data_IF_691213634267
#
_entry.id   IF_691213634267
#
_cell.length_a   1.000
_cell.length_b   1.000
_cell.length_c   1.000
_cell.angle_alpha   90.00
_cell.angle_beta   90.00
_cell.angle_gamma   90.00
#
_symmetry.space_group_name_H-M   'P 1'
#
loop_
_entity.id
_entity.type
_entity.pdbx_description
1 polymer ?
#
# COMPACT_ATOMS: atom_id res chain seq x y z
N UNK A 1 20.83 24.70 -10.03
CA UNK A 1 20.79 24.13 -10.93
C UNK A 1 19.54 23.95 -11.93
N UNK A 2 19.77 24.66 -13.07
CA UNK A 2 18.59 24.71 -13.85
C UNK A 2 17.71 23.08 -13.99
N UNK A 3 16.66 23.07 -14.07
CA UNK A 3 16.09 21.64 -14.24
C UNK A 3 16.73 21.24 -15.75
N UNK A 4 16.74 22.14 -16.58
CA UNK A 4 16.81 22.37 -17.96
C UNK A 4 18.69 21.30 -17.93
N UNK A 5 19.56 21.28 -17.01
CA UNK A 5 20.60 20.88 -16.97
C UNK A 5 21.04 19.60 -16.38
N UNK A 6 19.57 19.06 -15.75
CA UNK A 6 19.44 17.25 -15.81
C UNK A 6 19.05 16.73 -17.04
N UNK A 7 18.23 17.95 -18.08
CA UNK A 7 17.34 17.28 -18.95
C UNK A 7 18.41 17.61 -20.46
N UNK A 8 19.53 18.31 -20.35
CA UNK A 8 20.03 18.92 -21.30
C UNK A 8 21.04 17.90 -22.39
N UNK A 9 21.28 16.71 -21.35
CA UNK A 9 21.84 15.54 -22.14
C UNK A 9 20.68 14.79 -22.63
N UNK A 10 20.52 14.34 -23.71
CA UNK A 10 18.79 13.85 -24.72
C UNK A 10 19.42 11.96 -24.21
N UNK A 11 19.54 11.88 -23.24
CA UNK A 11 19.37 10.51 -23.04
C UNK A 11 18.55 9.64 -22.20
N UNK A 12 17.28 10.42 -22.27
CA UNK A 12 16.25 9.46 -21.75
C UNK A 12 15.22 9.70 -22.71
N UNK A 13 14.88 9.44 -23.94
CA UNK A 13 13.54 9.49 -24.95
C UNK A 13 12.58 9.28 -24.21
N UNK A 14 12.56 7.86 -23.22
CA UNK A 14 11.58 7.95 -22.60
C UNK A 14 10.97 9.13 -21.68
N UNK A 15 11.40 10.04 -20.91
CA UNK A 15 11.13 11.27 -20.14
C UNK A 15 10.79 11.82 -21.41
N UNK A 16 11.36 12.58 -22.93
CA UNK A 16 10.86 13.26 -23.58
C UNK A 16 9.78 12.84 -24.23
N UNK A 17 9.22 11.43 -24.32
CA UNK A 17 7.63 11.24 -24.81
C UNK A 17 6.88 11.26 -23.81
N UNK A 18 7.45 11.32 -22.56
CA UNK A 18 6.07 11.55 -21.53
C UNK A 18 5.75 12.93 -21.24
N UNK A 19 6.53 14.40 -21.43
CA UNK A 19 6.97 15.08 -21.02
C UNK A 19 6.08 16.02 -22.82
N UNK A 20 6.30 14.82 -23.91
CA UNK A 20 5.10 15.46 -25.14
C UNK A 20 3.94 15.12 -24.89
N UNK A 21 3.95 13.69 -24.22
CA UNK A 21 2.21 13.33 -24.17
C UNK A 21 1.51 14.26 -22.81
N UNK A 22 2.10 14.77 -21.87
CA UNK A 22 1.75 15.68 -20.54
C UNK A 22 1.20 16.90 -21.54
N UNK A 23 2.83 18.04 -22.33
CA UNK A 23 1.76 18.89 -22.84
C UNK A 23 0.60 18.75 -24.18
N UNK A 24 0.48 17.52 -25.16
CA UNK A 24 -0.83 17.39 -25.67
C UNK A 24 -1.94 16.97 -25.04
N UNK A 25 -2.12 16.49 -23.85
CA UNK A 25 -3.03 16.49 -22.96
C UNK A 25 -3.31 17.70 -22.41
N UNK A 26 -2.22 19.09 -21.86
CA UNK A 26 -2.14 19.91 -21.34
C UNK A 26 -2.86 20.98 -22.47
N UNK A 27 -2.80 20.59 -23.81
CA UNK A 27 -3.50 21.58 -25.11
C UNK A 27 -4.51 21.12 -25.01
N UNK A 28 -5.22 19.42 -25.00
CA UNK A 28 -6.35 19.21 -25.32
C UNK A 28 -7.22 19.85 -24.23
N UNK A 29 -6.84 19.87 -22.60
CA UNK A 29 -7.80 20.72 -22.08
C UNK A 29 -8.00 22.21 -21.68
N UNK A 30 -7.18 22.79 -22.36
CA UNK A 30 -7.22 24.04 -22.68
C UNK A 30 -8.59 24.57 -23.97
N UNK A 31 -8.02 23.43 -24.80
CA UNK A 31 -9.54 23.62 -26.16
C UNK A 31 -10.86 23.01 -25.79
N UNK A 32 -10.48 21.79 -24.60
CA UNK A 32 -11.82 21.74 -24.48
C UNK A 32 -12.02 21.11 -22.68
N UNK A 33 -12.09 21.86 -22.00
CA UNK A 33 -12.40 21.85 -20.41
C UNK A 33 -13.59 21.20 -19.98
N UNK A 34 -13.39 19.80 -19.41
CA UNK A 34 -13.72 18.53 -18.80
C UNK A 34 -13.12 17.95 -17.63
N UNK A 35 -13.95 17.43 -16.85
CA UNK A 35 -13.23 16.06 -16.08
C UNK A 35 -11.93 15.12 -16.87
N UNK A 36 -12.73 14.67 -18.03
CA UNK A 36 -11.71 13.80 -18.77
C UNK A 36 -10.46 14.29 -19.10
N UNK A 37 -10.29 15.69 -19.67
CA UNK A 37 -9.42 16.08 -20.00
C UNK A 37 -8.25 16.31 -18.89
N UNK A 38 -8.49 16.97 -17.95
CA UNK A 38 -8.13 17.26 -16.51
C UNK A 38 -7.45 15.52 -16.08
N UNK A 39 -8.35 14.56 -15.71
CA UNK A 39 -7.50 13.14 -15.92
C UNK A 39 -6.53 13.02 -16.30
N UNK A 40 -6.76 13.07 -17.96
CA UNK A 40 -5.67 12.73 -18.92
C UNK A 40 -4.23 13.74 -18.23
N UNK A 41 -4.64 15.10 -18.08
CA UNK A 41 -3.54 15.58 -17.86
C UNK A 41 -2.58 15.51 -16.54
N UNK A 42 -3.76 15.06 -15.51
CA UNK A 42 -2.86 14.41 -13.92
C UNK A 42 -2.12 13.21 -14.15
N UNK A 43 -2.82 12.50 -14.89
CA UNK A 43 -2.49 10.57 -15.29
C UNK A 43 -1.11 10.96 -16.14
N UNK A 44 -0.62 11.84 -17.04
CA UNK A 44 0.28 12.15 -17.52
C UNK A 44 1.14 12.58 -16.67
N UNK A 45 1.27 13.79 -15.85
CA UNK A 45 2.05 14.38 -15.06
C UNK A 45 2.33 12.97 -13.92
N UNK A 46 1.82 12.63 -13.64
CA UNK A 46 1.81 11.65 -12.49
C UNK A 46 2.80 10.49 -13.17
N UNK A 47 2.87 10.25 -14.37
CA UNK A 47 3.50 9.04 -14.80
C UNK A 47 4.82 9.89 -15.12
N UNK A 48 4.73 10.71 -15.82
CA UNK A 48 6.34 11.86 -16.35
C UNK A 48 6.83 11.70 -14.72
N UNK A 49 6.34 12.07 -13.47
CA UNK A 49 7.06 12.07 -12.25
C UNK A 49 7.49 10.88 -11.86
N UNK A 50 6.79 9.89 -12.00
CA UNK A 50 6.90 8.62 -11.91
C UNK A 50 8.45 7.90 -12.58
N UNK A 51 7.90 8.22 -13.96
CA UNK A 51 9.43 7.98 -14.58
C UNK A 51 10.50 8.78 -14.53
N UNK A 52 10.50 10.01 -14.24
CA UNK A 52 11.59 10.65 -13.63
C UNK A 52 12.41 10.37 -12.66
N UNK A 53 11.39 9.78 -11.22
CA UNK A 53 12.15 9.24 -9.88
C UNK A 53 12.55 7.99 -10.17
N UNK A 54 12.36 7.11 -11.17
CA UNK A 54 12.96 5.86 -11.42
C UNK A 54 14.38 6.09 -12.11
N UNK A 55 14.57 6.98 -12.89
CA UNK A 55 15.89 7.64 -13.52
C UNK A 55 16.37 8.31 -12.84
N UNK A 56 16.05 8.82 -11.56
CA UNK A 56 17.31 9.40 -10.80
C UNK A 56 17.47 8.31 -9.91
N UNK A 57 16.72 7.16 -9.49
CA UNK A 57 17.04 6.01 -8.48
C UNK A 57 18.56 5.71 -8.19
N UNK A 58 19.03 5.55 -9.26
CA UNK A 58 20.80 5.28 -8.94
C UNK A 58 21.46 6.57 -8.84
N UNK A 59 21.31 7.43 -8.89
CA UNK A 59 22.06 8.66 -8.68
C UNK A 59 22.34 9.14 -7.23
N UNK A 60 23.34 9.34 -6.73
CA UNK A 60 24.25 9.05 -5.74
C UNK A 60 23.35 9.78 -4.31
N UNK A 61 22.85 11.28 -5.10
CA UNK A 61 22.26 12.01 -4.27
C UNK A 61 20.69 11.63 -3.96
N UNK A 62 20.32 10.84 -5.06
CA UNK A 62 18.93 10.15 -4.76
C UNK A 62 18.89 9.01 -3.75
N UNK A 63 19.59 8.51 -3.80
CA UNK A 63 20.37 7.32 -3.20
C UNK A 63 20.51 8.14 -1.18
N UNK A 64 21.26 9.09 -1.02
CA UNK A 64 21.26 9.68 -0.13
C UNK A 64 20.49 10.05 1.00
N UNK A 65 19.08 11.03 0.20
CA UNK A 65 18.04 11.33 0.22
C UNK A 65 17.30 10.60 0.40
N UNK A 66 17.03 9.12 -0.18
CA UNK A 66 16.21 7.78 0.42
C UNK A 66 16.50 7.54 1.54
N UNK A 67 18.18 6.71 1.81
CA UNK A 67 18.85 6.97 3.27
C UNK A 67 17.81 7.93 4.25
N UNK A 68 18.39 9.11 3.98
CA UNK A 68 18.05 10.11 4.95
C UNK A 68 16.81 10.66 5.00
N UNK A 69 15.85 10.04 4.27
CA UNK A 69 14.44 10.62 4.64
C UNK A 69 14.03 9.94 5.56
N UNK A 70 14.02 8.40 4.92
CA UNK A 70 13.85 7.10 5.80
C UNK A 70 14.48 6.61 7.01
N UNK A 71 15.23 7.17 7.34
CA UNK A 71 16.24 7.23 8.95
C UNK A 71 15.29 8.45 9.66
N UNK A 72 15.49 9.28 9.23
CA UNK A 72 14.39 10.65 9.62
C UNK A 72 13.29 10.17 10.02
N UNK A 73 12.37 9.82 9.41
CA UNK A 73 10.75 8.97 9.56
C UNK A 73 11.10 8.00 10.83
N UNK A 74 12.04 6.61 10.41
CA UNK A 74 12.43 5.75 11.53
C UNK A 74 12.46 6.39 13.07
N UNK A 75 13.79 7.16 12.54
CA UNK A 75 14.76 7.99 13.97
C UNK A 75 13.75 9.13 14.54
N UNK A 76 12.53 9.87 14.05
CA UNK A 76 11.63 10.78 14.89
C UNK A 76 10.65 9.86 15.91
N UNK A 77 10.36 8.43 15.35
CA UNK A 77 8.87 8.17 15.73
C UNK A 77 9.55 7.53 17.06
N UNK A 78 10.86 7.07 16.85
CA UNK A 78 11.43 6.33 17.49
C UNK A 78 11.74 7.29 19.01
N UNK A 79 11.87 8.23 18.68
CA UNK A 79 12.33 9.58 20.30
C UNK A 79 10.75 9.86 20.31
N UNK A 80 9.77 9.29 20.26
CA UNK A 80 8.61 9.97 20.28
C UNK A 80 7.23 8.77 20.01
N UNK A 81 8.06 7.38 20.48
CA UNK A 81 6.80 6.86 20.78
C UNK A 81 5.62 7.00 21.78
N UNK A 82 4.38 7.78 21.25
CA UNK A 82 3.25 8.05 22.20
C UNK A 82 1.85 7.67 22.11
N UNK A 83 2.03 6.30 21.76
CA UNK A 83 0.40 5.77 22.33
C UNK A 83 0.29 5.22 23.83
N UNK A 84 -1.01 5.26 24.42
CA UNK A 84 -1.51 5.51 25.36
C UNK A 84 -0.92 4.94 26.43
N UNK A 85 0.21 3.62 26.00
CA UNK A 85 0.74 2.99 27.19
C UNK A 85 1.63 2.70 27.58
N UNK A 86 3.15 3.20 26.99
CA UNK A 86 4.12 2.81 27.40
C UNK A 86 5.11 4.14 26.87
N UNK A 87 6.05 3.52 28.26
CA UNK A 87 7.39 4.53 28.88
C UNK A 87 8.42 4.42 27.95
N UNK A 88 9.31 5.44 27.61
CA UNK A 88 10.69 5.98 27.23
C UNK A 88 11.32 4.64 26.79
N UNK A 89 11.40 3.58 25.51
CA UNK A 89 11.83 2.31 25.26
C UNK A 89 13.39 3.02 24.75
N UNK A 90 13.98 2.99 25.57
CA UNK A 90 15.42 4.03 25.94
C UNK A 90 16.65 2.52 25.02
N UNK A 91 16.20 1.34 24.88
CA UNK A 91 17.14 0.53 24.47
C UNK A 91 16.62 -0.37 22.92
N UNK A 92 15.21 0.33 22.68
CA UNK A 92 14.53 0.17 21.31
C UNK A 92 15.17 0.52 19.69
N UNK A 93 16.19 1.73 19.87
CA UNK A 93 16.88 2.08 19.06
C UNK A 93 18.06 1.09 18.31
N UNK A 94 18.93 0.90 19.77
CA UNK A 94 20.33 -0.09 19.69
C UNK A 94 19.18 -1.70 18.71
N UNK A 95 18.56 -2.20 20.05
CA UNK A 95 17.75 -3.11 19.48
C UNK A 95 17.48 -3.27 17.88
N UNK A 96 16.96 -2.19 17.64
CA UNK A 96 16.11 -2.27 15.96
C UNK A 96 17.75 -2.65 14.88
N UNK A 97 18.58 -1.54 15.67
CA UNK A 97 20.11 -1.00 14.60
C UNK A 97 20.55 -2.46 14.83
N UNK A 98 20.37 -3.32 15.63
CA UNK A 98 20.85 -4.99 15.44
C UNK A 98 19.86 -6.13 14.86
N UNK A 99 18.94 -5.96 14.19
CA UNK A 99 18.26 -6.58 13.28
C UNK A 99 19.21 -6.32 11.97
N UNK A 100 19.48 -7.23 11.12
CA UNK A 100 20.42 -8.07 9.82
C UNK A 100 19.82 -6.77 8.94
N UNK A 101 18.32 -7.61 8.82
CA UNK A 101 18.21 -6.53 7.76
C UNK A 101 17.61 -4.64 7.81
N UNK A 102 17.64 -4.53 9.10
CA UNK A 102 18.18 -3.25 9.41
C UNK A 102 19.57 -2.69 9.06
N UNK A 103 20.57 -3.21 9.59
CA UNK A 103 21.95 -3.24 9.02
C UNK A 103 22.48 -2.70 7.84
N UNK A 104 22.06 -4.11 7.47
CA UNK A 104 22.38 -4.40 5.82
C UNK A 104 21.62 -2.91 4.81
N UNK A 105 20.10 -2.67 5.43
CA UNK A 105 19.66 -1.73 4.74
C UNK A 105 20.27 -0.32 4.71
N UNK A 106 20.62 0.19 5.83
CA UNK A 106 21.48 1.71 6.02
C UNK A 106 22.86 1.47 5.67
N UNK A 107 23.64 0.44 5.74
CA UNK A 107 24.86 -0.06 5.13
C UNK A 107 24.92 -0.01 4.04
N UNK A 108 23.92 -0.62 3.22
CA UNK A 108 23.94 -0.44 1.65
C UNK A 108 23.36 0.72 1.54
N UNK A 109 22.43 1.57 1.74
CA UNK A 109 22.19 2.58 1.13
C UNK A 109 23.16 4.05 1.74
N UNK A 110 23.90 3.81 2.58
CA UNK A 110 24.75 4.57 3.29
C UNK A 110 26.10 4.62 2.42
N UNK A 111 26.59 3.24 2.06
CA UNK A 111 27.89 3.43 1.19
C UNK A 111 27.44 4.00 -0.52
N UNK A 112 25.78 3.45 -0.48
CA UNK A 112 25.78 4.29 -1.99
C UNK A 112 25.67 5.35 -2.37
N UNK A 113 25.33 6.34 -0.92
CA UNK A 113 24.89 7.47 -0.75
C UNK A 113 26.30 8.39 -0.35
N UNK A 114 27.46 7.69 -0.48
CA UNK A 114 28.69 8.57 -0.27
C UNK A 114 28.56 8.68 1.44
N UNK A 115 28.03 8.19 2.69
CA UNK A 115 28.89 8.25 4.03
C UNK A 115 30.12 7.43 3.92
N UNK A 116 30.67 8.63 4.98
CA UNK A 116 32.33 7.95 5.66
C UNK A 116 31.59 6.66 6.40
N UNK A 117 32.96 5.99 7.10
CA UNK A 117 32.44 4.86 8.03
C UNK A 117 32.04 5.36 8.93
N UNK A 118 32.90 6.46 9.40
CA UNK A 118 31.79 7.27 11.32
C UNK A 118 31.03 7.77 10.85
N UNK A 119 30.64 7.91 9.65
CA UNK A 119 28.85 8.74 9.77
C UNK A 119 27.89 7.58 9.54
N UNK A 120 28.68 6.25 8.94
CA UNK A 120 27.92 4.82 9.01
C UNK A 120 27.70 4.47 10.32
N UNK A 121 28.62 3.91 11.26
CA UNK A 121 28.56 4.01 12.73
C UNK A 121 27.63 4.14 13.79
N UNK A 122 27.37 5.89 13.02
CA UNK A 122 26.29 6.85 13.86
C UNK A 122 25.16 6.81 13.38
N UNK A 123 24.48 5.79 12.55
CA UNK A 123 23.65 5.82 11.98
C UNK A 123 22.65 3.84 13.13
N UNK A 124 23.52 3.56 13.62
CA UNK A 124 22.55 2.30 14.98
C UNK A 124 21.96 2.88 15.62
N UNK A 125 22.35 4.57 16.07
CA UNK A 125 21.87 5.38 17.25
C UNK A 125 20.62 5.93 16.76
N UNK A 126 20.03 5.51 15.50
CA UNK A 126 18.92 6.54 15.05
C UNK A 126 18.57 7.48 15.76
N UNK A 127 19.65 8.65 15.78
CA UNK A 127 19.34 9.91 16.81
C UNK A 127 18.56 11.33 15.96
N UNK A 128 17.68 10.89 16.42
CA UNK A 128 16.38 12.20 16.02
C UNK A 128 17.03 13.64 15.14
N UNK A 129 18.38 14.12 15.79
CA UNK A 129 18.79 15.40 15.48
C UNK A 129 20.02 15.23 14.31
N UNK A 130 20.34 14.36 14.63
CA UNK A 130 21.70 13.19 13.49
C UNK A 130 21.02 13.08 11.97
N UNK A 131 19.47 12.68 12.47
CA UNK A 131 18.34 12.26 10.66
C UNK A 131 18.16 13.58 10.29
N UNK A 132 18.00 14.84 11.23
CA UNK A 132 17.14 15.97 10.72
C UNK A 132 18.48 16.73 9.83
N UNK A 133 19.26 16.47 10.57
CA UNK A 133 21.01 17.30 9.59
C UNK A 133 20.90 16.37 8.56
N UNK A 134 20.81 15.30 8.63
CA UNK A 134 21.55 14.33 7.56
C UNK A 134 20.18 14.82 6.39
N UNK A 135 18.98 14.90 6.35
CA UNK A 135 17.80 14.97 5.82
C UNK A 135 17.82 16.41 5.11
N UNK A 136 18.61 17.56 5.82
CA UNK A 136 19.00 18.85 5.02
C UNK A 136 19.81 18.89 4.42
N UNK A 137 20.71 18.09 4.51
CA UNK A 137 21.92 17.96 3.96
C UNK A 137 21.93 17.63 2.29
N UNK A 138 20.25 16.37 2.64
CA UNK A 138 20.53 15.46 1.42
C UNK A 138 19.58 16.74 0.32
N UNK A 139 18.61 17.22 1.17
CA UNK A 139 17.89 17.86 0.40
C UNK A 139 18.46 19.33 0.01
N UNK A 140 19.72 19.83 -0.11
CA UNK A 140 20.39 20.21 -0.73
C UNK A 140 21.24 20.23 -2.03
N UNK A 141 21.01 18.74 -2.55
CA UNK A 141 21.83 17.60 -3.48
C UNK A 141 20.70 18.14 -4.19
N UNK A 142 20.86 18.28 -5.72
CA UNK A 142 19.61 18.67 -6.52
C UNK A 142 18.83 17.05 -7.05
N UNK A 143 19.30 16.90 -6.80
CA UNK A 143 18.69 15.19 -7.09
C UNK A 143 16.63 15.01 -5.37
N UNK A 144 17.78 14.73 -4.22
CA UNK A 144 17.44 15.40 -2.91
C UNK A 144 16.16 16.53 -2.86
N UNK A 145 16.22 17.63 -3.39
CA UNK A 145 15.50 18.70 -3.45
C UNK A 145 14.43 18.43 -4.23
N UNK A 146 14.97 17.71 -5.80
CA UNK A 146 13.70 17.30 -6.31
C UNK A 146 12.72 16.43 -5.78
N UNK A 147 13.70 14.91 -5.30
CA UNK A 147 12.90 14.03 -4.77
C UNK A 147 12.11 14.57 -3.56
N UNK A 148 12.30 15.85 -2.80
CA UNK A 148 11.40 16.11 -1.73
C UNK A 148 10.22 16.76 -1.95
N UNK A 149 10.47 17.75 -3.69
CA UNK A 149 9.08 18.23 -4.41
C UNK A 149 8.55 17.43 -4.88
N UNK A 150 8.70 15.93 -5.26
CA UNK A 150 8.12 15.36 -6.32
C UNK A 150 7.04 14.95 -5.34
N UNK A 151 7.55 14.51 -3.77
CA UNK A 151 6.85 13.45 -3.04
C UNK A 151 5.70 14.67 -2.72
N UNK A 152 5.96 15.70 -2.42
CA UNK A 152 4.73 16.64 -1.93
C UNK A 152 3.64 16.78 -3.49
N UNK A 153 4.12 16.83 -4.51
CA UNK A 153 3.42 16.78 -5.65
C UNK A 153 2.56 15.60 -5.68
N UNK A 154 3.04 14.44 -5.40
CA UNK A 154 2.28 13.40 -5.68
C UNK A 154 1.14 13.14 -4.57
N UNK A 155 1.15 13.61 -3.43
CA UNK A 155 0.11 13.75 -2.40
C UNK A 155 -1.04 14.73 -3.09
N UNK A 156 -1.01 15.98 -3.55
CA UNK A 156 -1.61 16.96 -4.45
C UNK A 156 -2.21 16.33 -5.48
N UNK A 157 -1.52 15.79 -6.42
CA UNK A 157 -1.60 14.91 -7.66
C UNK A 157 -3.00 13.66 -7.47
N UNK A 158 -2.87 12.62 -6.09
CA UNK A 158 -3.66 11.91 -5.71
C UNK A 158 -5.09 12.49 -5.36
N UNK A 159 -5.35 13.50 -4.17
CA UNK A 159 -6.54 14.65 -4.05
C UNK A 159 -7.12 15.04 -5.13
N UNK A 160 -6.55 15.17 -6.29
CA UNK A 160 -7.02 16.09 -7.27
C UNK A 160 -7.66 15.04 -8.44
N UNK A 161 -6.45 14.03 -8.70
CA UNK A 161 -7.31 12.89 -9.56
C UNK A 161 -8.88 11.93 -9.16
N UNK A 162 -8.55 11.68 -7.60
CA UNK A 162 -9.70 10.96 -7.04
C UNK A 162 -10.91 12.63 -6.87
N UNK A 163 -10.66 13.57 -7.16
CA UNK A 163 -12.06 14.72 -7.13
C UNK A 163 -12.17 14.84 -8.74
N UNK A 164 -11.49 14.64 -9.58
CA UNK A 164 -11.43 14.24 -11.12
C UNK A 164 -12.44 13.31 -11.31
N UNK A 165 -12.17 11.91 -10.61
CA UNK A 165 -12.70 10.77 -10.45
C UNK A 165 -14.16 11.11 -10.36
N UNK A 166 -14.09 11.53 -9.01
CA UNK A 166 -15.55 11.87 -8.82
C UNK A 166 -16.79 12.82 -9.57
N UNK A 167 -16.09 13.77 -9.68
CA UNK A 167 -17.00 14.70 -10.98
C UNK A 167 -17.23 13.71 -12.46
N UNK A 168 -16.62 12.65 -12.53
CA UNK A 168 -16.77 12.12 -13.83
C UNK A 168 -17.82 11.05 -13.72
N UNK A 169 -17.56 10.44 -12.70
CA UNK A 169 -18.91 10.01 -12.40
C UNK A 169 -20.04 9.69 -12.28
N UNK A 170 -20.11 10.84 -11.16
CA UNK A 170 -21.28 11.46 -10.22
C UNK A 170 -21.17 13.06 -10.57
N UNK A 171 -21.96 13.23 -11.69
CA UNK A 171 -22.10 14.80 -12.07
C UNK A 171 -23.37 15.30 -11.53
N UNK A 172 -24.35 14.85 -11.01
CA UNK A 172 -25.01 15.18 -9.62
C UNK A 172 -25.66 14.45 -8.81
N UNK A 173 -25.98 15.11 -7.80
CA UNK A 173 -25.55 14.88 -6.04
C UNK A 173 -24.34 13.98 -5.96
N UNK A 174 -24.53 14.21 -4.03
CA UNK A 174 -23.67 13.33 -3.31
C UNK A 174 -23.48 11.86 -2.93
N UNK A 175 -23.00 11.09 -3.81
CA UNK A 175 -23.26 9.65 -3.72
C UNK A 175 -22.70 9.05 -2.05
N UNK A 176 -24.10 7.99 -2.10
CA UNK A 176 -23.14 7.21 -0.66
C UNK A 176 -22.09 6.18 -1.50
N UNK A 177 -21.16 5.80 0.14
CA UNK A 177 -19.92 5.49 -0.18
C UNK A 177 -20.06 3.72 -0.81
N UNK A 178 -21.13 3.22 -0.39
CA UNK A 178 -21.11 2.23 -1.04
C UNK A 178 -21.78 2.52 -2.94
N UNK A 179 -22.49 3.54 -2.89
CA UNK A 179 -22.42 3.48 -4.42
C UNK A 179 -21.35 3.47 -5.42
N UNK A 180 -20.21 5.09 -4.40
CA UNK A 180 -18.63 4.97 -4.77
C UNK A 180 -17.87 4.23 -5.00
N UNK A 181 -17.61 2.80 -3.97
CA UNK A 181 -17.42 1.74 -4.10
C UNK A 181 -17.69 0.51 -4.81
N UNK A 182 -18.69 0.81 -5.35
CA UNK A 182 -19.64 0.04 -6.48
C UNK A 182 -19.27 0.55 -7.85
N UNK A 183 -19.27 1.71 -8.36
CA UNK A 183 -18.52 2.50 -9.16
C UNK A 183 -17.23 2.27 -9.33
N UNK A 184 -16.43 2.16 -8.39
CA UNK A 184 -14.76 2.12 -8.54
C UNK A 184 -14.87 0.40 -8.28
N UNK A 185 -15.39 -0.20 -8.09
CA UNK A 185 -15.06 -1.70 -8.52
C UNK A 185 -15.26 -2.20 -9.95
N UNK A 186 -16.40 -2.14 -10.29
CA UNK A 186 -16.60 -1.71 -11.86
C UNK A 186 -15.57 -1.38 -12.55
N UNK A 187 -14.97 -0.08 -12.55
CA UNK A 187 -13.70 0.34 -13.23
C UNK A 187 -12.62 -0.24 -12.95
N UNK A 188 -12.43 -0.56 -11.82
CA UNK A 188 -11.07 -1.78 -11.69
C UNK A 188 -11.28 -2.71 -12.28
N UNK A 189 -12.35 -3.14 -12.49
CA UNK A 189 -12.64 -4.90 -13.17
C UNK A 189 -14.02 -4.83 -14.08
N UNK A 190 -13.42 -4.54 -15.40
CA UNK A 190 -14.52 -3.94 -16.17
C UNK A 190 -14.77 -4.86 -17.01
N UNK A 191 -13.74 -5.66 -17.54
CA UNK A 191 -13.91 -6.74 -17.89
C UNK A 191 -15.02 -8.44 -17.29
N UNK A 192 -14.81 -8.31 -15.59
CA UNK A 192 -15.50 -9.33 -15.14
C UNK A 192 -16.94 -8.86 -14.59
N UNK A 193 -16.68 -7.38 -14.28
CA UNK A 193 -17.77 -6.51 -13.25
C UNK A 193 -18.20 -5.53 -13.92
N UNK A 194 -18.69 -5.43 -15.12
CA UNK A 194 -18.86 -4.23 -15.46
C UNK A 194 -20.34 -3.34 -14.99
N UNK A 195 -21.09 -3.61 -14.13
CA UNK A 195 -21.88 -3.46 -13.27
C UNK A 195 -22.33 -4.04 -12.18
N UNK A 196 -22.08 -3.30 -11.22
CA UNK A 196 -22.05 -3.92 -9.55
C UNK A 196 -23.30 -2.86 -9.02
N UNK A 197 -24.42 -3.87 -8.77
CA UNK A 197 -25.73 -2.48 -7.60
C UNK A 197 -25.51 -2.49 -6.78
N UNK A 198 -25.02 -1.44 -6.03
CA UNK A 198 -24.80 -0.98 -4.78
C UNK A 198 -25.64 -1.96 -3.64
N UNK A 199 -27.17 -2.31 -3.88
CA UNK A 199 -27.59 -2.99 -2.78
C UNK A 199 -26.48 -4.32 -2.99
N UNK A 200 -26.17 -4.97 -4.00
CA UNK A 200 -25.63 -6.59 -3.85
C UNK A 200 -24.20 -6.02 -3.46
N UNK A 201 -23.49 -5.12 -3.34
CA UNK A 201 -22.23 -5.29 -2.32
C UNK A 201 -22.77 -5.25 -0.77
N UNK A 202 -23.81 -4.63 -0.66
CA UNK A 202 -24.24 -4.15 0.96
C UNK A 202 -24.83 -5.69 1.40
N UNK A 203 -25.59 -6.73 0.12
CA UNK A 203 -25.61 -8.00 0.57
C UNK A 203 -24.59 -8.80 0.93
N UNK A 204 -23.43 -8.85 -0.04
CA UNK A 204 -22.24 -9.49 0.36
C UNK A 204 -22.06 -9.28 1.63
N UNK A 205 -21.33 -7.66 1.77
CA UNK A 205 -21.45 -7.21 3.09
C UNK A 205 -22.08 -7.71 4.51
N UNK A 206 -23.29 -7.91 4.11
CA UNK A 206 -24.18 -8.13 5.46
C UNK A 206 -24.25 -10.00 5.46
N UNK A 207 -23.91 -10.87 4.28
CA UNK A 207 -23.45 -12.07 4.27
C UNK A 207 -22.18 -12.54 5.00
N UNK A 208 -21.02 -11.73 4.77
CA UNK A 208 -19.74 -11.70 5.03
C UNK A 208 -19.82 -11.41 6.63
N UNK A 209 -20.53 -10.69 6.83
CA UNK A 209 -20.62 -10.26 8.58
C UNK A 209 -21.18 -11.56 9.30
N UNK A 210 -21.99 -12.55 8.74
CA UNK A 210 -22.88 -13.79 9.16
C UNK A 210 -22.04 -14.39 9.30
N UNK A 211 -21.16 -14.73 8.12
CA UNK A 211 -20.55 -16.06 8.12
C UNK A 211 -18.51 -16.16 8.90
N UNK A 212 -18.13 -14.78 8.81
CA UNK A 212 -17.22 -14.32 9.32
C UNK A 212 -17.59 -14.44 11.27
N UNK A 213 -18.64 -14.13 11.49
CA UNK A 213 -19.38 -14.58 13.02
C UNK A 213 -19.21 -16.19 13.01
N UNK A 214 -19.81 -16.81 12.32
CA UNK A 214 -20.80 -17.81 12.56
C UNK A 214 -19.14 -18.95 12.37
N UNK A 215 -17.66 -18.60 12.13
CA UNK A 215 -16.71 -18.98 12.25
C UNK A 215 -15.53 -18.74 13.37
N UNK A 216 -16.25 -17.66 14.30
CA UNK A 216 -15.70 -17.25 15.22
C UNK A 216 -14.31 -16.39 15.35
N UNK A 217 -14.74 -15.19 14.41
CA UNK A 217 -13.74 -14.23 13.57
C UNK A 217 -14.85 -12.81 14.09
N UNK A 218 -14.70 -12.43 15.34
CA UNK A 218 -15.42 -11.21 15.72
C UNK A 218 -14.98 -9.67 15.15
N UNK A 219 -14.04 -9.63 14.62
CA UNK A 219 -12.84 -8.60 14.40
C UNK A 219 -13.75 -8.24 13.10
N UNK A 220 -12.98 -9.52 12.23
CA UNK A 220 -13.37 -8.95 10.61
C UNK A 220 -15.10 -8.87 10.58
N UNK A 221 -16.00 -9.37 11.32
CA UNK A 221 -17.44 -9.17 11.45
C UNK A 221 -17.50 -7.86 11.91
N UNK A 222 -17.10 -7.52 12.60
CA UNK A 222 -17.20 -5.69 12.96
C UNK A 222 -16.74 -4.96 12.11
N UNK A 223 -15.93 -5.68 10.75
CA UNK A 223 -15.66 -4.14 9.66
C UNK A 223 -17.10 -4.52 8.76
N UNK A 224 -17.77 -5.49 8.77
CA UNK A 224 -19.11 -5.26 7.77
C UNK A 224 -20.20 -4.85 8.49
N UNK A 225 -20.25 -4.76 10.35
CA UNK A 225 -21.50 -4.01 11.01
C UNK A 225 -22.01 -2.44 9.95
N UNK A 226 -21.19 -1.77 9.54
CA UNK A 226 -21.67 -0.37 8.47
C UNK A 226 -21.35 -0.82 7.31
N UNK A 227 -21.86 -0.85 6.28
CA UNK A 227 -21.60 -1.02 5.01
C UNK A 227 -20.74 0.47 4.11
N UNK A 228 -22.14 1.18 4.79
CA UNK A 228 -21.46 3.24 4.18
C UNK A 228 -19.90 3.10 5.06
N UNK A 229 -19.75 2.93 6.17
CA UNK A 229 -18.54 3.21 6.99
C UNK A 229 -17.12 2.24 5.94
N UNK A 230 -17.47 1.10 5.83
CA UNK A 230 -16.19 -0.43 5.21
C UNK A 230 -16.16 0.49 3.81
N UNK A 231 -17.20 0.62 3.15
CA UNK A 231 -17.23 1.55 1.69
C UNK A 231 -16.29 2.23 1.97
N UNK A 232 -16.69 3.58 2.74
CA UNK A 232 -15.88 4.41 3.08
C UNK A 232 -14.49 4.56 2.76
N UNK A 233 -14.19 3.85 4.32
CA UNK A 233 -12.75 3.39 4.33
C UNK A 233 -11.87 2.33 3.26
N UNK A 234 -12.92 1.58 2.39
CA UNK A 234 -12.22 0.75 1.27
C UNK A 234 -11.87 1.99 0.50
N UNK A 235 -12.47 2.90 -0.25
CA UNK A 235 -11.84 4.02 -0.76
C UNK A 235 -10.92 4.99 -0.41
N UNK A 236 -10.93 5.26 0.64
CA UNK A 236 -10.01 5.68 0.92
C UNK A 236 -8.46 5.35 1.09
N UNK A 237 -8.42 3.83 1.29
CA UNK A 237 -7.53 2.98 1.48
C UNK A 237 -6.75 2.10 0.70
N UNK A 238 -7.67 1.66 -0.01
CA UNK A 238 -7.57 0.59 -1.40
C UNK A 238 -8.01 0.90 -2.59
N UNK A 239 -8.99 1.77 -2.91
CA UNK A 239 -8.99 1.89 -3.84
C UNK A 239 -8.29 3.22 -4.90
N UNK A 240 -7.85 2.75 -5.93
CA UNK A 240 -6.73 3.75 -6.60
C UNK A 240 -7.55 5.42 -6.81
N UNK A 241 -7.12 6.41 -7.11
CA UNK A 241 -7.61 7.87 -6.84
C UNK A 241 -8.44 8.01 -8.41
N UNK A 242 -8.12 7.31 -9.15
CA UNK A 242 -8.95 7.16 -10.51
C UNK A 242 -8.70 5.05 -10.85
N UNK A 243 -9.89 4.87 -10.84
CA UNK A 243 -10.12 3.70 -10.99
C UNK A 243 -9.95 2.63 -12.45
N UNK A 244 -10.20 3.83 -13.09
CA UNK A 244 -10.58 3.24 -14.48
C UNK A 244 -8.89 3.15 -15.15
N UNK A 245 -8.43 4.20 -15.19
CA UNK A 245 -6.83 4.12 -15.66
C UNK A 245 -5.90 3.14 -14.55
N UNK A 246 -6.55 2.67 -13.64
CA UNK A 246 -5.43 1.34 -12.60
C UNK A 246 -6.12 -0.20 -13.29
N UNK A 247 -7.25 -0.03 -13.76
CA UNK A 247 -7.93 -1.19 -14.36
C UNK A 247 -6.65 -2.21 -15.03
N UNK A 248 -6.40 -3.53 -14.15
CA UNK A 248 -4.95 -4.49 -14.33
C UNK A 248 -6.37 -5.40 -15.51
N UNK A 249 -5.01 -5.72 -16.63
CA UNK A 249 -4.92 -6.06 -17.80
C UNK A 249 -4.16 -7.49 -17.51
N UNK A 250 -2.97 -7.68 -16.82
CA UNK A 250 -2.32 -9.04 -16.52
C UNK A 250 -1.60 -8.94 -15.41
N UNK A 251 -1.28 -10.19 -15.12
CA UNK A 251 -0.29 -10.15 -13.77
C UNK A 251 0.23 -9.26 -13.24
N UNK A 252 1.23 -8.31 -14.13
CA UNK A 252 2.22 -7.66 -13.44
C UNK A 252 1.23 -6.13 -13.09
N UNK A 253 0.05 -5.82 -13.69
CA UNK A 253 -0.49 -4.98 -13.49
C UNK A 253 -1.31 -5.00 -11.98
N UNK A 254 -1.40 -6.29 -11.77
CA UNK A 254 -2.03 -6.88 -10.40
C UNK A 254 -1.65 -6.86 -9.36
N UNK A 255 -0.24 -6.83 -9.37
CA UNK A 255 1.11 -6.94 -8.63
C UNK A 255 0.94 -5.83 -8.27
N UNK A 256 1.34 -5.03 -9.43
CA UNK A 256 1.60 -3.21 -8.90
C UNK A 256 -0.14 -2.53 -8.39
N UNK A 257 -1.02 -3.26 -8.41
CA UNK A 257 -2.40 -2.51 -7.32
C UNK A 257 -2.43 -3.57 -6.40
N UNK A 258 -1.85 -4.28 -5.76
CA UNK A 258 -1.93 -5.00 -4.87
C UNK A 258 -0.41 -4.15 -3.91
N UNK A 259 0.52 -3.72 -4.75
CA UNK A 259 1.78 -3.55 -3.92
C UNK A 259 1.00 -1.38 -3.59
N UNK A 260 0.53 -1.17 -5.06
CA UNK A 260 -0.31 0.06 -4.63
C UNK A 260 -1.37 0.28 -3.46
N UNK A 261 -2.10 -0.28 -3.32
CA UNK A 261 -3.09 -0.91 -2.48
C UNK A 261 -2.07 -0.53 -0.67
N UNK A 262 -1.09 -1.26 -0.93
CA UNK A 262 -0.46 -1.89 0.19
C UNK A 262 0.64 -0.16 0.61
N UNK A 263 1.07 0.05 0.07
CA UNK A 263 1.96 1.54 0.31
C UNK A 263 0.72 2.54 0.53
N UNK A 264 -0.72 2.47 -0.07
CA UNK A 264 -1.10 3.56 0.19
C UNK A 264 -1.88 3.56 1.54
N UNK A 265 -1.98 2.09 2.00
CA UNK A 265 -2.46 1.80 3.42
C UNK A 265 -1.58 2.19 4.59
N UNK A 266 -0.26 2.01 3.94
CA UNK A 266 0.98 2.53 4.83
C UNK A 266 1.20 3.87 5.12
N UNK A 267 0.48 5.01 4.36
CA UNK A 267 0.58 6.36 3.43
C UNK A 267 1.53 6.83 2.91
N UNK A 268 1.90 5.73 2.28
CA UNK A 268 2.83 6.18 1.29
C UNK A 268 2.27 6.34 -0.42
N UNK A 269 1.52 6.80 -0.66
CA UNK A 269 0.55 6.66 -2.08
C UNK A 269 1.78 7.21 -3.18
N UNK A 270 1.31 5.92 -3.95
CA UNK A 270 2.18 5.76 -5.69
C UNK A 270 3.61 4.95 -5.38
N UNK A 271 3.67 4.83 -4.17
CA UNK A 271 4.97 4.08 -4.07
C UNK A 271 4.89 2.47 -4.62
N UNK A 272 5.09 2.67 -5.61
CA UNK A 272 4.51 0.75 -5.89
C UNK A 272 5.34 -0.10 -5.21
N UNK A 273 6.74 -0.28 -4.64
CA UNK A 273 7.52 -0.66 -3.56
C UNK A 273 7.81 -0.23 -2.34
N UNK A 274 7.44 -0.72 -1.55
CA UNK A 274 7.51 0.35 -0.09
C UNK A 274 8.21 -0.22 0.33
N UNK A 275 9.38 -0.09 0.67
CA UNK A 275 10.71 -0.14 1.52
C UNK A 275 10.26 -0.66 3.37
N UNK A 276 11.45 -1.24 3.31
CA UNK A 276 11.19 -2.54 4.88
C UNK A 276 10.83 -0.96 5.99
N UNK A 277 12.11 0.06 5.71
CA UNK A 277 11.71 1.43 6.72
C UNK A 277 10.46 2.18 6.51
N UNK A 278 10.21 2.23 5.20
CA UNK A 278 8.78 2.95 5.51
C UNK A 278 7.70 2.17 5.94
N UNK A 279 7.10 1.44 5.96
CA UNK A 279 5.80 0.27 6.96
C UNK A 279 6.81 0.17 8.48
N UNK A 280 7.99 0.30 9.00
CA UNK A 280 8.31 0.33 10.24
C UNK A 280 8.09 1.60 10.69
N UNK A 281 8.25 3.09 10.00
CA UNK A 281 8.43 4.07 10.21
C UNK A 281 6.58 4.75 10.42
N UNK A 282 5.75 3.74 9.45
CA UNK A 282 4.12 4.37 9.52
C UNK A 282 3.74 3.63 11.01
N UNK A 283 4.16 2.46 11.81
CA UNK A 283 3.88 1.46 13.02
C UNK A 283 4.44 1.99 13.94
N UNK A 284 5.62 2.70 13.71
CA UNK A 284 6.05 3.56 15.09
C UNK A 284 5.47 4.68 15.08
N UNK A 285 5.05 5.40 14.13
CA UNK A 285 4.66 6.84 14.11
C UNK A 285 2.56 6.51 14.95
N UNK A 286 2.04 5.06 14.83
CA UNK A 286 1.02 4.65 14.84
C UNK A 286 0.85 4.69 15.93
N UNK A 287 2.62 4.61 16.83
CA UNK A 287 2.77 3.15 18.20
C UNK A 287 2.06 1.89 18.43
N UNK A 288 1.33 1.29 17.22
CA UNK A 288 0.55 0.11 17.17
C UNK A 288 0.67 -0.51 16.07
N UNK A 289 0.60 -1.95 15.40
CA UNK A 289 0.34 -2.45 14.20
C UNK A 289 -1.30 -1.91 13.47
N UNK A 290 -0.87 -1.97 12.39
CA UNK A 290 -2.15 -1.77 11.34
C UNK A 290 -3.51 -2.67 11.37
N UNK A 291 -4.46 -2.51 11.61
CA UNK A 291 -5.60 -2.79 11.71
C UNK A 291 -5.76 -4.18 10.61
N UNK A 292 -5.32 -5.15 10.36
CA UNK A 292 -5.08 -6.36 9.14
C UNK A 292 -6.19 -6.56 9.02
N UNK A 293 -7.32 -6.61 9.98
CA UNK A 293 -8.96 -6.78 10.07
C UNK A 293 -9.66 -6.43 9.21
N UNK A 294 -9.18 -5.29 8.79
CA UNK A 294 -9.47 -4.49 7.75
C UNK A 294 -9.16 -4.23 6.22
N UNK A 295 -8.15 -4.60 6.22
CA UNK A 295 -7.16 -4.87 4.62
C UNK A 295 -7.62 -6.51 4.19
N UNK A 296 -8.04 -7.44 5.52
CA UNK A 296 -8.49 -8.99 4.70
C UNK A 296 -10.07 -8.96 4.70
N UNK A 297 -10.82 -7.85 5.43
CA UNK A 297 -12.14 -7.86 5.26
C UNK A 297 -12.39 -7.12 3.50
N UNK A 298 -11.55 -6.27 3.18
CA UNK A 298 -11.52 -5.91 1.90
C UNK A 298 -11.27 -6.90 0.55
N UNK A 299 -10.24 -7.17 1.23
CA UNK A 299 -9.89 -8.35 0.13
C UNK A 299 -10.68 -9.68 -0.10
N UNK A 300 -11.13 -9.80 0.96
CA UNK A 300 -12.28 -11.52 1.04
C UNK A 300 -13.79 -10.69 0.45
N UNK A 301 -14.01 -9.40 0.66
CA UNK A 301 -14.94 -8.91 -0.11
C UNK A 301 -15.25 -8.58 -1.52
N UNK A 302 -13.71 -8.17 -1.97
CA UNK A 302 -13.32 -8.09 -2.87
C UNK A 302 -13.63 -9.51 -4.88
N UNK A 303 -12.85 -10.41 -3.34
CA UNK A 303 -12.43 -11.67 -3.96
C UNK A 303 -14.09 -12.58 -4.28
N UNK A 304 -15.16 -12.65 -3.26
CA UNK A 304 -16.57 -12.44 -3.58
C UNK A 304 -17.43 -11.79 -4.01
N UNK A 305 -17.48 -10.77 -4.34
CA UNK A 305 -17.58 -9.74 -5.87
C UNK A 305 -17.56 -10.38 -7.07
N UNK A 306 -16.16 -11.19 -6.94
CA UNK A 306 -15.39 -11.54 -8.26
C UNK A 306 -16.01 -12.84 -8.57
N UNK A 307 -16.77 -13.58 -7.97
CA UNK A 307 -17.52 -15.08 -7.74
C UNK A 307 -18.90 -14.87 -7.54
N UNK A 308 -19.81 -15.75 -8.27
CA UNK A 308 -19.24 -15.63 -9.58
C UNK A 308 -19.90 -14.89 -10.42
N UNK A 309 -19.10 -14.60 -11.69
CA UNK A 309 -18.72 -13.41 -12.44
C UNK A 309 -19.07 -14.19 -13.92
N UNK A 310 -19.82 -13.85 -14.77
CA UNK A 310 -19.93 -14.14 -16.00
C UNK A 310 -19.02 -13.38 -17.02
N UNK A 311 -18.29 -14.67 -17.98
CA UNK A 311 -17.17 -13.80 -18.59
C UNK A 311 -17.07 -14.47 -19.96
N UNK A 312 -16.81 -13.99 -21.08
CA UNK A 312 -16.40 -15.07 -22.29
C UNK A 312 -14.89 -15.76 -21.83
N UNK A 313 -15.04 -17.16 -22.47
CA UNK A 313 -14.14 -18.12 -22.49
C UNK A 313 -12.28 -17.91 -22.66
N UNK A 314 -12.13 -16.64 -23.63
CA UNK A 314 -11.21 -16.04 -24.54
C UNK A 314 -10.32 -15.32 -22.94
N UNK A 315 -10.92 -14.63 -22.13
CA UNK A 315 -10.86 -13.69 -20.60
C UNK A 315 -10.66 -15.32 -19.40
N UNK A 316 -10.33 -16.49 -19.51
CA UNK A 316 -10.26 -17.84 -18.38
C UNK A 316 -8.76 -16.99 -18.03
N UNK A 317 -7.97 -17.14 -18.77
CA UNK A 317 -6.74 -17.11 -18.01
C UNK A 317 -6.54 -15.58 -17.45
N UNK A 318 -6.76 -14.76 -17.61
CA UNK A 318 -7.00 -13.31 -17.07
C UNK A 318 -7.84 -13.62 -15.36
N UNK A 319 -8.80 -14.52 -15.61
CA UNK A 319 -9.55 -14.39 -14.50
C UNK A 319 -8.92 -15.03 -13.54
N UNK A 320 -8.43 -16.60 -13.71
CA UNK A 320 -7.65 -17.49 -12.84
C UNK A 320 -6.14 -16.63 -12.53
N UNK A 321 -5.66 -15.82 -13.23
CA UNK A 321 -4.62 -14.59 -12.08
C UNK A 321 -5.17 -13.86 -11.66
N UNK A 322 -6.32 -13.36 -11.54
CA UNK A 322 -7.12 -12.51 -10.86
C UNK A 322 -7.72 -13.10 -9.62
N UNK A 323 -7.86 -14.44 -9.71
CA UNK A 323 -8.77 -15.35 -8.46
C UNK A 323 -6.80 -15.45 -7.76
N UNK A 324 -5.82 -16.17 -8.68
CA UNK A 324 -4.54 -15.78 -7.41
C UNK A 324 -4.35 -15.10 -6.78
N UNK A 325 -4.16 -13.83 -7.13
CA UNK A 325 -3.63 -12.26 -6.92
C UNK A 325 -4.79 -12.59 -5.48
N UNK A 326 -5.80 -12.14 -6.08
CA UNK A 326 -7.01 -12.29 -4.43
C UNK A 326 -6.66 -13.25 -3.74
N UNK A 327 -6.25 -14.21 -3.83
CA UNK A 327 -6.51 -15.17 -2.79
C UNK A 327 -4.64 -15.23 -2.08
N UNK A 328 -3.66 -14.42 -2.83
CA UNK A 328 -3.06 -14.33 -1.97
C UNK A 328 -3.11 -12.74 -1.29
N UNK A 329 -3.44 -12.02 -2.10
CA UNK A 329 -3.97 -10.69 -1.09
C UNK A 329 -4.68 -10.96 -0.24
N UNK A 330 -5.64 -11.81 0.27
CA UNK A 330 -5.87 -12.22 1.59
C UNK A 330 -5.42 -13.14 2.25
N UNK A 331 -4.91 -14.00 1.97
CA UNK A 331 -4.00 -14.64 2.78
C UNK A 331 -2.78 -13.64 3.88
N UNK A 332 -2.14 -13.11 2.78
CA UNK A 332 -1.07 -11.90 3.15
C UNK A 332 -1.58 -10.98 4.31
N UNK A 333 -3.18 -10.38 4.71
CA UNK A 333 -3.42 -9.58 5.30
C UNK A 333 -4.03 -10.47 6.26
N UNK A 334 -4.52 -11.60 6.10
CA UNK A 334 -5.13 -12.61 7.21
C UNK A 334 -3.89 -13.11 7.85
N UNK A 335 -2.77 -13.28 7.47
CA UNK A 335 -1.48 -13.49 8.40
C UNK A 335 -0.91 -12.15 8.96
N UNK A 336 -1.08 -10.79 8.26
CA UNK A 336 -0.81 -10.15 9.26
C UNK A 336 -1.93 -9.39 10.89
N UNK A 337 -2.99 -10.05 10.45
CA UNK A 337 -4.27 -10.03 11.22
C UNK A 337 -3.54 -10.50 12.50
N UNK A 338 -3.33 -12.30 12.07
CA UNK A 338 -3.05 -13.32 12.92
C UNK A 338 -1.91 -12.85 13.21
N UNK A 339 -0.49 -11.64 12.86
CA UNK A 339 0.27 -12.01 13.55
C UNK A 339 0.34 -10.04 14.66
N UNK A 340 -0.31 -9.52 14.10
CA UNK A 340 -1.52 -8.08 14.95
C UNK A 340 -1.36 -9.17 16.57
N UNK A 341 -2.39 -10.24 16.66
CA UNK A 341 -2.79 -10.99 17.52
C UNK A 341 -1.75 -11.34 18.39
N UNK A 342 -0.84 -11.98 17.59
CA UNK A 342 0.53 -12.97 18.70
C UNK A 342 1.00 -11.56 18.97
N UNK A 343 1.34 -10.55 18.47
CA UNK A 343 2.27 -9.80 19.25
C UNK A 343 1.88 -8.48 19.86
N UNK A 344 0.67 -8.10 19.55
CA UNK A 344 0.00 -6.84 19.90
C UNK A 344 0.21 -6.71 21.77
N UNK A 345 -0.26 -7.85 22.45
CA UNK A 345 0.44 -8.33 24.11
C UNK A 345 1.81 -8.03 24.39
N UNK A 346 2.88 -8.10 23.13
CA UNK A 346 4.22 -8.52 23.33
C UNK A 346 5.15 -6.79 22.98
N UNK A 347 4.58 -5.77 22.44
CA UNK A 347 4.82 -4.39 21.87
C UNK A 347 4.92 -3.81 23.47
N UNK A 348 4.48 -4.39 24.22
CA UNK A 348 4.96 -3.79 25.76
C UNK A 348 6.50 -3.40 25.96
N UNK A 349 6.90 -4.48 25.29
CA UNK A 349 8.76 -4.53 25.63
C UNK A 349 9.63 -3.89 24.35
N UNK A 350 10.80 -3.46 24.37
CA UNK A 350 11.64 -2.88 22.67
C UNK A 350 11.76 -4.77 22.19
N UNK A 351 12.31 -5.55 22.82
CA UNK A 351 12.24 -7.43 22.30
C UNK A 351 10.73 -7.70 21.66
N UNK A 352 9.61 -7.50 21.61
CA UNK A 352 8.75 -7.65 20.93
C UNK A 352 7.87 -6.44 20.06
N UNK A 353 8.48 -5.57 19.97
CA UNK A 353 8.90 -4.52 18.48
C UNK A 353 10.04 -5.12 17.73
N UNK A 354 11.18 -5.35 18.02
CA UNK A 354 12.14 -5.97 17.05
C UNK A 354 11.47 -7.00 16.23
N UNK A 355 11.07 -8.02 16.99
CA UNK A 355 10.70 -9.58 16.89
C UNK A 355 9.16 -9.06 15.37
N UNK A 356 8.03 -8.55 16.04
CA UNK A 356 7.12 -7.85 15.21
C UNK A 356 7.71 -7.57 13.90
N UNK A 357 8.48 -6.09 13.78
CA UNK A 357 9.24 -5.65 12.68
C UNK A 357 9.88 -6.56 11.95
N UNK A 358 10.67 -7.33 12.59
CA UNK A 358 11.55 -8.71 11.94
C UNK A 358 10.18 -9.65 10.63
N UNK A 359 9.19 -10.00 12.09
CA UNK A 359 8.20 -10.75 10.87
C UNK A 359 7.34 -9.86 9.93
N UNK A 360 6.98 -8.69 10.25
CA UNK A 360 6.17 -7.93 9.05
C UNK A 360 6.98 -7.55 7.75
N UNK A 361 8.75 -7.68 8.29
CA UNK A 361 8.98 -7.01 6.63
C UNK A 361 8.70 -8.57 5.77
N UNK A 362 9.19 -9.47 6.66
CA UNK A 362 8.91 -10.73 5.54
C UNK A 362 7.83 -11.03 5.31
N UNK A 363 6.39 -10.89 5.88
CA UNK A 363 5.33 -10.83 5.32
C UNK A 363 5.07 -9.66 3.94
N UNK A 364 5.70 -8.83 4.46
CA UNK A 364 5.50 -8.01 3.29
C UNK A 364 6.40 -8.45 1.87
N UNK A 365 7.53 -9.11 2.04
CA UNK A 365 8.44 -9.81 1.01
C UNK A 365 7.82 -11.10 0.44
N UNK A 366 6.61 -11.09 0.80
CA UNK A 366 5.72 -12.68 0.66
C UNK A 366 6.29 -13.64 0.53
N UNK A 367 6.72 -14.03 2.20
CA UNK A 367 6.97 -15.10 2.82
C UNK A 367 5.41 -15.34 3.84
N UNK A 368 5.04 -15.83 2.84
CA UNK A 368 3.21 -16.15 3.32
C UNK A 368 2.84 -17.73 3.13
N UNK A 369 2.60 -18.52 4.02
CA UNK A 369 2.68 -17.90 5.41
C UNK A 369 4.20 -18.00 6.26
N UNK A 370 3.75 -17.48 7.35
CA UNK A 370 5.58 -16.87 8.20
C UNK A 370 5.02 -18.25 8.77
N UNK A 371 7.23 -18.95 8.75
CA UNK A 371 6.78 -20.18 9.47
C UNK A 371 6.94 -19.90 11.31
N UNK A 372 7.50 -18.90 11.28
CA UNK A 372 7.23 -18.54 13.04
C UNK A 372 5.79 -18.15 13.50
N UNK A 373 4.81 -18.11 12.63
CA UNK A 373 3.66 -18.09 12.69
C UNK A 373 2.78 -19.36 12.94
N UNK A 374 3.27 -20.02 11.56
CA UNK A 374 2.44 -21.25 11.70
C UNK A 374 2.06 -22.28 13.05
N UNK A 375 2.56 -22.19 13.92
CA UNK A 375 1.71 -23.08 15.48
C UNK A 375 0.52 -22.30 15.93
N UNK A 376 0.97 -21.28 15.31
CA UNK A 376 -0.50 -20.21 16.39
C UNK A 376 -1.60 -20.17 15.01
N UNK A 377 -1.11 -20.16 13.94
CA UNK A 377 -2.21 -20.25 12.64
C UNK A 377 -3.13 -21.40 12.73
N UNK A 378 -2.41 -22.67 13.11
CA UNK A 378 -2.63 -23.95 12.72
C UNK A 378 -3.94 -23.96 14.28
N UNK A 379 -3.65 -23.85 15.22
CA UNK A 379 -4.44 -23.72 16.69
C UNK A 379 -5.25 -22.98 16.71
N UNK A 380 -5.11 -21.50 16.02
CA UNK A 380 -6.24 -20.32 15.55
C UNK A 380 -7.43 -20.86 14.72
N UNK A 381 -6.75 -21.81 13.94
CA UNK A 381 -8.04 -21.89 12.74
C UNK A 381 -8.41 -23.71 13.18
N UNK A 382 -7.90 -24.68 14.16
CA UNK A 382 -8.41 -25.60 14.09
C UNK A 382 -9.47 -25.08 15.29
N UNK A 383 -9.46 -24.30 16.55
CA UNK A 383 -10.03 -23.62 17.50
C UNK A 383 -11.33 -23.33 16.74
N UNK A 384 -11.44 -23.17 15.28
CA UNK A 384 -12.33 -23.11 14.71
C UNK A 384 -13.85 -23.89 13.65
N UNK A 385 -12.64 -25.05 13.68
CA UNK A 385 -12.92 -26.50 13.37
C UNK A 385 -12.56 -26.47 11.71
N UNK A 386 -11.73 -25.24 11.61
CA UNK A 386 -11.00 -25.69 10.08
C UNK A 386 -9.83 -26.28 9.89
N UNK A 387 -9.18 -26.77 9.42
CA UNK A 387 -8.44 -27.58 8.43
C UNK A 387 -6.97 -26.77 7.87
N UNK A 388 -7.58 -25.66 7.29
CA UNK A 388 -6.45 -24.53 6.84
C UNK A 388 -7.01 -23.61 5.85
N UNK A 389 -6.42 -23.14 6.14
CA UNK A 389 -6.95 -21.51 4.96
C UNK A 389 -7.64 -21.84 3.84
N UNK A 390 -7.75 -22.41 2.86
CA UNK A 390 -8.16 -22.98 1.79
C UNK A 390 -9.70 -23.00 2.34
N UNK A 391 -10.02 -23.86 3.50
CA UNK A 391 -11.58 -23.79 3.99
C UNK A 391 -11.78 -22.42 4.54
N UNK A 392 -11.02 -22.13 5.31
CA UNK A 392 -11.73 -20.71 5.43
C UNK A 392 -12.17 -20.13 4.39
N UNK A 393 -11.39 -20.02 3.57
CA UNK A 393 -11.49 -19.13 2.52
C UNK A 393 -13.00 -19.39 1.37
N UNK A 394 -13.20 -20.98 1.41
CA UNK A 394 -14.19 -21.63 1.03
C UNK A 394 -15.33 -21.69 1.77
N UNK A 395 -15.58 -21.51 3.08
CA UNK A 395 -16.11 -21.78 3.75
C UNK A 395 -16.99 -20.00 4.00
N UNK A 396 -15.91 -18.95 3.79
CA UNK A 396 -16.09 -17.57 3.97
C UNK A 396 -16.75 -17.11 2.23
N UNK A 397 -16.90 -17.89 1.29
CA UNK A 397 -17.26 -17.54 0.36
C UNK A 397 -18.35 -18.31 -0.44
N UNK A 398 -18.77 -19.31 0.52
CA UNK A 398 -20.04 -19.97 0.38
C UNK A 398 -19.64 -21.02 -0.29
N UNK A 399 -18.73 -21.29 -1.11
CA UNK A 399 -18.74 -22.39 -2.17
C UNK A 399 -18.83 -23.79 -2.10
N UNK A 400 -19.21 -24.14 -0.32
CA UNK A 400 -19.62 -25.77 -0.12
C UNK A 400 -20.37 -26.21 -1.14
N UNK A 401 -19.78 -26.37 -2.05
CA UNK A 401 -20.46 -27.66 -3.00
C UNK A 401 -20.41 -27.76 -4.49
N UNK A 402 -19.68 -27.49 -5.27
CA UNK A 402 -18.94 -26.73 -6.33
C UNK A 402 -17.41 -27.77 -6.95
N UNK A 403 -17.08 -28.35 -6.02
CA UNK A 403 -15.80 -28.48 -6.84
C UNK A 403 -15.76 -30.72 -6.52
N UNK A 404 -16.86 -31.06 -7.62
CA UNK A 404 -16.32 -32.39 -8.39
C UNK A 404 -16.00 -32.27 -9.77
#
# INVERSE_FOLDING_TARGET
MDLNSIFAAGRNRTLARHASRLYSAAMDLVDRPSPQSMSAVLSCFLNLLHHYRESLRPEPGAVFWRLAAQYCDVASNLSQPAPAENQNFEHLPEMLASLPWVTDFLLSLARAGGLTAAQQEQLAAFSAPAARRLLRRAERTPEGAFLHQALRMQRALENRLRQVWLLEQFQEGDPAAVDLYAAAHCSLFPAFHPSLPPARVEQEMRRLRLLTASLDLPQLAECYESPEWFAHYSLLHFTPPDPSSWAPENIAQYDRLISGRLSRWYTYPFLHTLAPMEYVATVLRLGRPLFYERAAAHALLEYVLLQPVAFDSSRLGQYLELVRVLDFQFQMFFDGFLLREVWYARLKEPRGWCQYLDALQRLHRGEVPLADLQPFRREFLRARGLAGIDELLCRLTGLQGSVQ
#
